data_IF_497991021822
#
_entry.id   IF_497991021822
#
_cell.length_a   1.000
_cell.length_b   1.000
_cell.length_c   1.000
_cell.angle_alpha   90.00
_cell.angle_beta   90.00
_cell.angle_gamma   90.00
#
_symmetry.space_group_name_H-M   'P 1'
#
loop_
_entity.id
_entity.type
_entity.pdbx_description
1 polymer ?
#
# COMPACT_ATOMS: atom_id res chain seq x y z
N UNK A 1 32.50 -1.21 -20.39
CA UNK A 1 32.15 -0.98 -19.13
C UNK A 1 32.61 -2.13 -18.31
N UNK A 2 32.11 -3.62 -18.57
CA UNK A 2 31.94 -4.82 -17.70
C UNK A 2 33.84 -5.45 -17.56
N UNK A 3 34.80 -4.80 -18.49
CA UNK A 3 35.97 -5.35 -18.69
C UNK A 3 36.33 -4.36 -17.82
N UNK A 4 36.50 -3.27 -17.62
CA UNK A 4 36.97 -2.17 -16.80
C UNK A 4 36.76 -2.74 -15.07
N UNK A 5 35.76 -3.13 -14.52
CA UNK A 5 35.20 -3.44 -13.83
C UNK A 5 35.48 -4.61 -13.00
N UNK A 6 35.66 -5.57 -14.57
CA UNK A 6 36.19 -7.06 -13.98
C UNK A 6 37.82 -7.00 -13.91
N UNK A 7 38.23 -5.99 -14.16
CA UNK A 7 39.98 -5.37 -13.76
C UNK A 7 39.80 -5.23 -12.17
N UNK A 8 39.11 -3.87 -12.24
CA UNK A 8 38.90 -3.45 -10.62
C UNK A 8 38.37 -4.49 -9.57
N UNK A 9 38.19 -5.96 -9.73
CA UNK A 9 37.39 -6.53 -8.93
C UNK A 9 38.18 -7.66 -8.61
N UNK A 10 39.52 -7.60 -9.85
CA UNK A 10 39.87 -9.23 -10.03
C UNK A 10 40.86 -9.26 -8.95
N UNK A 11 41.07 -8.43 -7.97
CA UNK A 11 41.50 -8.36 -6.42
C UNK A 11 40.76 -9.34 -5.32
N UNK A 12 39.61 -9.57 -5.90
CA UNK A 12 38.26 -9.88 -4.95
C UNK A 12 37.36 -10.70 -5.70
N UNK A 13 37.99 -11.50 -6.18
CA UNK A 13 37.78 -13.10 -7.19
C UNK A 13 36.97 -13.72 -5.95
N UNK A 14 37.59 -14.09 -4.53
CA UNK A 14 37.03 -14.69 -3.67
C UNK A 14 35.72 -14.64 -3.30
N UNK A 15 34.72 -13.19 -3.58
CA UNK A 15 33.43 -12.73 -3.70
C UNK A 15 32.87 -13.18 -4.30
N UNK A 16 33.06 -14.00 -5.28
CA UNK A 16 31.98 -14.19 -6.63
C UNK A 16 31.77 -15.91 -6.62
N UNK A 17 31.26 -16.34 -7.52
CA UNK A 17 31.02 -17.49 -8.29
C UNK A 17 32.64 -18.14 -8.71
N UNK A 18 32.89 -19.01 -8.37
CA UNK A 18 34.27 -19.94 -8.87
C UNK A 18 34.23 -19.69 -10.36
N UNK A 19 35.16 -18.87 -10.69
CA UNK A 19 35.49 -18.56 -12.28
C UNK A 19 34.65 -18.10 -13.37
N UNK A 20 33.61 -17.37 -13.02
CA UNK A 20 32.63 -16.32 -13.54
C UNK A 20 33.33 -15.24 -13.91
N UNK A 21 33.00 -14.23 -14.91
CA UNK A 21 33.32 -12.93 -15.05
C UNK A 21 32.07 -12.12 -14.65
N UNK A 22 32.24 -11.26 -14.18
CA UNK A 22 30.91 -9.99 -14.02
C UNK A 22 30.03 -9.69 -14.91
N UNK A 23 29.98 -9.96 -16.08
CA UNK A 23 29.32 -9.84 -17.21
C UNK A 23 28.53 -10.63 -17.38
N UNK A 24 29.10 -12.43 -17.03
CA UNK A 24 27.97 -13.46 -17.12
C UNK A 24 26.59 -13.19 -15.63
N UNK A 25 27.40 -12.66 -14.50
CA UNK A 25 26.45 -12.38 -13.54
C UNK A 25 25.40 -11.53 -13.54
N UNK A 26 25.43 -10.23 -14.77
CA UNK A 26 25.03 -9.69 -15.27
C UNK A 26 24.29 -9.24 -16.25
N UNK A 27 24.32 -10.52 -17.12
CA UNK A 27 23.54 -10.94 -18.26
C UNK A 27 21.88 -11.01 -17.71
N UNK A 28 21.85 -11.99 -16.65
CA UNK A 28 20.75 -12.03 -16.34
C UNK A 28 19.88 -10.91 -15.66
N UNK A 29 20.31 -9.21 -15.50
CA UNK A 29 19.76 -8.43 -14.90
C UNK A 29 19.40 -7.97 -16.22
N UNK A 30 20.48 -7.76 -17.50
CA UNK A 30 20.37 -6.78 -18.25
C UNK A 30 19.40 -7.39 -19.76
N UNK A 31 19.29 -8.63 -19.53
CA UNK A 31 18.83 -9.14 -20.98
C UNK A 31 17.43 -9.41 -20.81
N UNK A 32 16.47 -9.40 -19.82
CA UNK A 32 14.95 -9.91 -19.44
C UNK A 32 14.49 -8.95 -18.31
N UNK A 33 13.22 -8.59 -18.75
CA UNK A 33 12.45 -7.97 -17.94
C UNK A 33 11.85 -8.33 -16.55
N UNK A 34 11.64 -7.37 -15.40
CA UNK A 34 10.94 -7.30 -14.56
C UNK A 34 12.43 -8.38 -13.44
N UNK A 35 11.91 -8.68 -12.17
CA UNK A 35 12.92 -8.58 -11.12
C UNK A 35 12.64 -10.09 -10.33
N UNK A 36 13.69 -10.72 -9.37
CA UNK A 36 13.14 -11.94 -8.68
C UNK A 36 12.37 -11.71 -7.75
N UNK A 37 11.29 -12.22 -7.15
CA UNK A 37 10.82 -12.59 -5.81
C UNK A 37 11.84 -13.93 -5.42
N UNK A 38 12.40 -14.24 -4.49
CA UNK A 38 12.91 -15.46 -3.73
C UNK A 38 12.08 -15.73 -2.17
N UNK A 39 12.13 -16.90 -2.68
CA UNK A 39 11.20 -17.43 -1.56
C UNK A 39 12.41 -18.17 -0.87
N UNK A 40 12.40 -18.42 0.79
CA UNK A 40 13.15 -18.62 1.86
C UNK A 40 12.32 -19.21 2.44
N UNK A 41 12.85 -20.56 2.63
CA UNK A 41 12.54 -21.75 3.99
C UNK A 41 13.30 -22.13 4.46
N UNK A 42 13.85 -21.45 5.63
CA UNK A 42 14.31 -22.34 6.71
C UNK A 42 14.04 -22.76 7.46
N UNK A 43 14.76 -24.09 7.52
CA UNK A 43 14.36 -24.88 8.43
C UNK A 43 15.08 -25.07 9.73
N UNK A 44 14.79 -24.74 11.07
CA UNK A 44 15.41 -24.35 12.14
C UNK A 44 15.71 -25.77 12.79
N UNK A 45 15.45 -26.62 12.57
CA UNK A 45 15.45 -28.44 12.99
C UNK A 45 16.98 -28.74 12.63
N UNK A 46 17.30 -28.69 11.59
CA UNK A 46 18.43 -29.61 10.45
C UNK A 46 19.23 -28.35 10.33
N UNK A 47 18.88 -26.84 10.08
CA UNK A 47 19.50 -25.92 9.37
C UNK A 47 19.55 -26.07 7.95
N UNK A 48 18.84 -26.41 7.22
CA UNK A 48 18.25 -26.35 5.79
C UNK A 48 17.95 -24.88 5.33
N UNK A 49 18.09 -24.42 4.36
CA UNK A 49 17.63 -23.57 4.04
C UNK A 49 17.70 -23.57 2.27
N UNK A 50 16.18 -24.03 2.13
CA UNK A 50 15.26 -24.12 0.66
C UNK A 50 15.17 -22.79 0.05
N UNK A 51 15.76 -22.61 -0.88
CA UNK A 51 15.36 -21.21 -1.74
C UNK A 51 14.63 -21.04 -2.60
N UNK A 52 13.94 -20.33 -3.45
CA UNK A 52 13.56 -20.71 -5.01
C UNK A 52 13.61 -19.27 -5.47
N UNK A 53 13.53 -19.00 -7.02
CA UNK A 53 13.07 -17.81 -7.09
C UNK A 53 12.16 -17.90 -8.24
N UNK A 54 11.31 -16.72 -8.61
CA UNK A 54 10.26 -16.69 -9.38
C UNK A 54 10.26 -15.29 -9.92
N UNK A 55 9.71 -14.40 -10.99
CA UNK A 55 9.39 -13.30 -11.35
C UNK A 55 8.56 -12.92 -10.33
N UNK A 56 8.87 -11.64 -10.29
CA UNK A 56 7.43 -10.79 -9.35
C UNK A 56 6.78 -9.66 -10.65
N UNK A 57 6.16 -10.69 -11.50
CA UNK A 57 5.54 -9.80 -12.18
C UNK A 57 3.86 -9.11 -11.57
N UNK A 58 4.04 -8.18 -12.65
CA UNK A 58 2.13 -7.26 -12.22
C UNK A 58 1.02 -7.86 -12.21
N UNK A 59 1.10 -9.56 -13.12
CA UNK A 59 -0.21 -9.61 -13.23
C UNK A 59 -0.11 -11.21 -12.77
N UNK A 60 -0.89 -11.86 -12.51
CA UNK A 60 -1.25 -13.60 -11.93
C UNK A 60 -2.03 -13.99 -13.41
N UNK A 61 -2.21 -12.82 -14.29
CA UNK A 61 -2.66 -14.00 -15.79
C UNK A 61 -2.06 -14.29 -16.57
N UNK A 62 -1.00 -13.84 -16.93
CA UNK A 62 0.24 -14.38 -17.95
C UNK A 62 0.61 -15.75 -17.27
N UNK A 63 -0.24 -17.06 -17.73
CA UNK A 63 -0.35 -18.51 -17.45
C UNK A 63 1.20 -18.88 -18.20
N UNK A 64 2.26 -18.13 -18.50
CA UNK A 64 3.61 -18.41 -18.80
C UNK A 64 4.35 -18.44 -18.15
N UNK A 65 4.97 -19.58 -18.41
CA UNK A 65 5.75 -20.59 -17.04
C UNK A 65 7.22 -19.58 -17.67
N UNK A 66 7.36 -18.20 -16.92
CA UNK A 66 8.55 -17.24 -17.19
C UNK A 66 9.74 -18.26 -16.12
N UNK A 67 10.52 -19.09 -17.20
CA UNK A 67 11.74 -19.56 -16.16
C UNK A 67 12.64 -18.90 -16.57
N UNK A 68 12.76 -17.09 -16.61
CA UNK A 68 13.58 -16.24 -16.08
C UNK A 68 14.03 -16.43 -14.89
N UNK A 69 15.78 -16.34 -14.79
CA UNK A 69 16.33 -16.67 -13.55
C UNK A 69 17.64 -16.42 -13.38
N UNK A 70 17.84 -15.43 -12.54
CA UNK A 70 18.70 -14.41 -12.36
C UNK A 70 20.20 -14.88 -11.54
N UNK A 71 21.05 -14.76 -11.42
CA UNK A 71 22.24 -14.59 -10.67
C UNK A 71 22.55 -13.64 -9.47
N UNK A 72 21.87 -14.18 -8.36
CA UNK A 72 21.81 -13.48 -7.44
C UNK A 72 22.65 -13.75 -5.68
N UNK A 73 23.17 -12.33 -5.61
CA UNK A 73 23.88 -12.51 -4.20
C UNK A 73 23.35 -12.22 -3.21
N UNK A 74 23.10 -13.26 -2.32
CA UNK A 74 21.99 -13.21 -1.18
C UNK A 74 22.76 -13.34 0.13
N UNK A 75 23.02 -11.91 0.47
CA UNK A 75 23.60 -11.33 1.77
C UNK A 75 22.53 -11.70 2.88
N UNK A 76 22.64 -12.37 3.92
CA UNK A 76 21.60 -13.09 5.19
C UNK A 76 22.21 -12.78 7.01
N UNK A 77 21.39 -12.94 7.82
CA UNK A 77 22.01 -12.56 8.90
C UNK A 77 20.78 -13.54 10.02
N UNK A 78 21.51 -14.20 10.63
CA UNK A 78 20.51 -14.78 11.72
C UNK A 78 20.51 -14.00 12.97
N UNK A 79 19.50 -13.47 13.44
CA UNK A 79 19.64 -12.49 14.21
C UNK A 79 19.41 -12.84 15.92
N UNK A 80 20.83 -13.15 16.53
CA UNK A 80 21.21 -13.98 17.81
C UNK A 80 21.78 -12.65 18.43
N UNK A 81 20.84 -12.60 19.54
CA UNK A 81 21.75 -12.04 20.66
C UNK A 81 23.13 -11.90 21.00
N UNK A 82 23.46 -12.99 20.72
CA UNK A 82 25.24 -12.62 21.28
C UNK A 82 26.56 -12.94 20.26
N UNK A 83 26.07 -12.92 18.95
CA UNK A 83 27.71 -12.71 18.19
C UNK A 83 27.18 -11.50 17.70
N UNK A 84 28.53 -10.65 17.05
CA UNK A 84 28.56 -9.32 16.64
C UNK A 84 27.72 -9.76 14.72
N UNK A 85 27.19 -9.19 14.44
CA UNK A 85 26.04 -9.53 12.85
C UNK A 85 26.89 -10.20 12.02
N UNK A 86 27.36 -11.01 11.73
CA UNK A 86 28.01 -11.89 10.41
C UNK A 86 27.17 -11.96 9.49
N UNK A 87 27.62 -10.89 8.60
CA UNK A 87 26.46 -11.42 7.36
C UNK A 87 27.19 -12.47 6.15
N UNK A 88 26.33 -13.34 5.84
CA UNK A 88 26.95 -14.47 5.20
C UNK A 88 26.86 -14.20 3.89
N UNK A 89 26.92 -14.58 2.89
CA UNK A 89 26.51 -14.17 1.49
C UNK A 89 26.40 -15.96 0.71
N UNK A 90 25.31 -16.07 0.03
CA UNK A 90 24.97 -17.15 -0.99
C UNK A 90 24.92 -16.47 -2.45
N UNK A 91 25.62 -17.22 -3.33
CA UNK A 91 25.30 -16.75 -4.70
C UNK A 91 24.19 -18.07 -5.08
N UNK A 92 22.85 -17.41 -5.50
CA UNK A 92 22.26 -18.35 -6.37
C UNK A 92 22.55 -18.44 -7.36
N UNK A 93 22.39 -19.88 -8.29
CA UNK A 93 22.50 -19.49 -9.80
C UNK A 93 21.50 -19.75 -10.72
N UNK A 94 21.95 -19.11 -12.05
CA UNK A 94 20.69 -18.89 -12.81
C UNK A 94 20.29 -20.56 -13.32
N UNK A 95 21.09 -21.34 -13.56
CA UNK A 95 20.31 -22.43 -14.05
C UNK A 95 19.58 -23.53 -13.36
N UNK A 96 19.44 -23.10 -11.72
CA UNK A 96 18.19 -23.32 -10.87
C UNK A 96 17.32 -23.06 -9.78
N UNK A 97 16.16 -22.97 -10.41
CA UNK A 97 14.54 -22.26 -9.73
C UNK A 97 14.78 -22.96 -8.26
N UNK A 98 15.52 -23.80 -8.27
CA UNK A 98 15.19 -24.19 -6.34
C UNK A 98 16.68 -25.01 -5.95
N UNK A 99 17.25 -24.36 -4.92
CA UNK A 99 18.47 -24.48 -4.25
C UNK A 99 18.22 -24.74 -2.96
N UNK A 100 19.43 -25.75 -2.11
CA UNK A 100 19.59 -26.00 -0.80
C UNK A 100 20.67 -25.93 -0.42
N UNK A 101 20.61 -24.87 0.69
CA UNK A 101 21.68 -24.53 1.37
C UNK A 101 21.67 -25.43 2.71
N UNK A 102 23.36 -24.84 3.32
CA UNK A 102 22.90 -25.41 5.02
C UNK A 102 23.70 -24.59 5.73
N UNK A 103 23.28 -24.12 6.92
CA UNK A 103 23.74 -23.50 8.07
C UNK A 103 23.36 -23.77 9.58
N UNK A 104 24.63 -24.31 9.90
CA UNK A 104 24.15 -24.87 11.22
C UNK A 104 23.92 -24.21 12.48
N UNK A 105 24.82 -22.61 12.27
CA UNK A 105 24.28 -21.48 12.67
C UNK A 105 22.42 -21.51 12.88
N UNK A 106 21.54 -21.74 12.49
CA UNK A 106 19.94 -22.15 12.33
C UNK A 106 19.44 -23.10 12.88
N UNK A 107 20.30 -23.79 13.36
CA UNK A 107 19.65 -25.26 13.91
C UNK A 107 20.15 -24.08 15.87
N UNK A 108 18.57 -24.02 15.80
CA UNK A 108 18.72 -23.00 17.33
C UNK A 108 17.77 -23.53 18.41
N UNK A 109 18.37 -23.97 19.60
CA UNK A 109 17.67 -24.61 20.56
C UNK A 109 16.46 -23.75 20.81
N UNK A 110 15.79 -24.71 21.55
CA UNK A 110 13.92 -24.45 21.67
C UNK A 110 13.50 -23.38 22.45
N UNK A 111 14.56 -22.63 22.88
CA UNK A 111 14.58 -21.09 23.81
C UNK A 111 14.72 -19.61 23.07
N UNK A 112 14.89 -19.37 21.44
CA UNK A 112 15.35 -18.54 21.21
C UNK A 112 14.68 -18.38 19.79
N UNK A 113 13.20 -17.53 19.93
CA UNK A 113 12.85 -17.72 18.02
C UNK A 113 13.21 -16.41 17.43
N UNK A 114 14.99 -17.04 17.05
CA UNK A 114 15.81 -15.69 16.27
C UNK A 114 15.07 -16.13 14.70
N UNK A 115 15.20 -15.11 14.16
CA UNK A 115 14.92 -15.00 12.51
C UNK A 115 16.01 -14.85 12.13
N UNK A 116 15.56 -15.41 10.36
CA UNK A 116 16.78 -15.27 9.32
C UNK A 116 16.19 -14.20 8.71
N UNK A 117 17.17 -13.14 8.10
CA UNK A 117 16.52 -11.85 7.54
C UNK A 117 17.84 -11.68 5.92
N UNK A 118 17.23 -11.89 4.99
CA UNK A 118 18.23 -11.87 4.01
C UNK A 118 17.85 -10.96 3.15
N UNK A 119 19.05 -10.42 2.02
CA UNK A 119 18.72 -9.26 1.40
C UNK A 119 19.19 -7.64 2.72
N UNK A 120 21.32 -8.18 3.23
CA UNK A 120 21.42 -7.41 4.56
C UNK A 120 21.43 -5.84 3.62
N UNK A 121 20.51 -4.66 4.49
CA UNK A 121 20.72 -3.36 3.75
C UNK A 121 19.70 -3.18 2.35
N UNK A 122 19.00 -4.22 2.06
CA UNK A 122 18.39 -3.86 0.94
C UNK A 122 19.08 -3.72 -0.38
N UNK A 123 20.64 -4.02 -0.17
CA UNK A 123 21.44 -3.78 -1.29
C UNK A 123 20.93 -4.72 -2.60
N UNK A 124 20.35 -5.67 -2.93
CA UNK A 124 19.87 -6.12 -3.98
C UNK A 124 18.61 -5.78 -4.59
N UNK A 125 18.67 -5.71 -5.89
CA UNK A 125 17.65 -5.53 -6.63
C UNK A 125 16.15 -7.05 -6.65
N UNK A 126 15.76 -7.41 -5.27
CA UNK A 126 14.66 -8.62 -5.27
C UNK A 126 14.14 -8.20 -4.25
N UNK A 127 12.92 -8.90 -3.90
CA UNK A 127 12.31 -9.60 -3.13
C UNK A 127 12.42 -10.69 -2.19
N UNK A 128 11.94 -10.70 -0.77
CA UNK A 128 12.28 -11.66 -0.26
C UNK A 128 11.01 -11.77 0.52
N UNK A 129 10.54 -13.26 -0.10
CA UNK A 129 9.16 -13.98 0.43
C UNK A 129 10.12 -15.44 2.18
N UNK A 130 9.62 -15.26 2.76
CA UNK A 130 9.65 -16.43 3.51
C UNK A 130 8.74 -17.52 3.93
N UNK A 131 8.98 -18.73 4.42
CA UNK A 131 7.78 -19.17 4.88
C UNK A 131 6.98 -19.29 6.06
N UNK A 132 6.30 -19.30 6.55
CA UNK A 132 5.53 -19.27 7.62
C UNK A 132 6.39 -19.06 9.13
N UNK A 133 6.87 -19.75 9.38
CA UNK A 133 7.80 -20.50 10.80
C UNK A 133 8.47 -18.51 10.45
N UNK A 134 9.66 -18.66 9.42
CA UNK A 134 10.41 -17.15 9.62
C UNK A 134 9.47 -15.99 9.60
N UNK A 135 8.59 -15.84 9.03
CA UNK A 135 7.85 -14.95 9.26
C UNK A 135 7.08 -14.76 10.50
N UNK A 136 6.79 -15.65 11.05
CA UNK A 136 6.09 -15.61 12.77
C UNK A 136 7.36 -15.08 13.45
N UNK A 137 8.76 -15.69 13.54
CA UNK A 137 9.63 -15.42 13.74
C UNK A 137 9.81 -13.73 13.82
N UNK A 138 10.26 -13.36 12.54
CA UNK A 138 10.39 -11.72 12.57
C UNK A 138 9.16 -11.07 13.12
N UNK A 139 7.69 -11.06 13.13
CA UNK A 139 7.04 -10.43 14.26
C UNK A 139 7.34 -10.42 15.37
N UNK A 140 7.77 -11.62 15.90
CA UNK A 140 7.49 -11.99 17.13
C UNK A 140 9.24 -10.89 18.07
N UNK A 141 10.47 -11.02 17.05
CA UNK A 141 11.52 -10.44 16.72
C UNK A 141 11.45 -8.89 16.83
N UNK A 142 10.60 -8.09 16.11
CA UNK A 142 10.28 -6.75 15.79
C UNK A 142 9.34 -6.54 17.10
N UNK A 143 8.43 -7.01 17.55
CA UNK A 143 8.06 -6.52 19.01
C UNK A 143 8.78 -6.55 19.75
N UNK A 144 9.56 -7.52 19.88
CA UNK A 144 10.67 -7.72 21.22
C UNK A 144 11.92 -6.92 21.10
N UNK A 145 12.32 -6.54 19.88
CA UNK A 145 13.61 -5.93 19.86
C UNK A 145 13.68 -5.47 18.33
N UNK A 146 13.50 -4.93 17.84
CA UNK A 146 13.41 -4.37 16.12
C UNK A 146 14.64 -3.73 15.99
N UNK A 147 14.98 -3.03 16.79
CA UNK A 147 16.56 -2.48 16.95
C UNK A 147 17.71 -3.06 16.15
N UNK A 148 17.49 -4.53 16.69
CA UNK A 148 18.67 -5.32 16.01
C UNK A 148 18.53 -6.13 14.71
N UNK A 149 16.99 -5.71 13.95
CA UNK A 149 17.43 -6.08 12.45
C UNK A 149 17.77 -4.31 12.27
N UNK A 150 18.61 -4.40 11.12
CA UNK A 150 18.93 -3.28 10.11
C UNK A 150 17.85 -2.38 9.74
N UNK A 151 18.11 -0.80 9.49
CA UNK A 151 16.68 -0.10 9.25
C UNK A 151 16.36 -0.22 7.94
N UNK A 152 17.02 -0.30 6.90
CA UNK A 152 16.82 -0.55 5.57
C UNK A 152 15.87 -2.12 5.25
N UNK A 153 16.57 -2.96 6.16
CA UNK A 153 15.63 -4.47 6.31
C UNK A 153 14.94 -4.50 7.19
N UNK A 154 14.37 -3.51 8.00
CA UNK A 154 12.98 -2.89 8.37
C UNK A 154 12.09 -2.29 7.68
N UNK A 155 12.31 -1.57 6.62
CA UNK A 155 11.77 -0.72 5.57
C UNK A 155 11.47 -1.98 4.94
N UNK A 156 12.33 -2.80 4.28
CA UNK A 156 12.23 -3.69 3.60
C UNK A 156 11.15 -4.89 3.90
N UNK A 157 11.07 -5.46 5.34
CA UNK A 157 10.29 -6.28 5.89
C UNK A 157 8.30 -6.05 5.46
N UNK A 158 8.08 -4.35 5.35
CA UNK A 158 7.62 -3.56 5.67
C UNK A 158 6.64 -3.47 3.85
N UNK A 159 7.66 -3.44 3.07
CA UNK A 159 7.77 -2.91 1.86
C UNK A 159 7.28 -4.97 1.06
N UNK A 160 8.04 -5.07 1.26
CA UNK A 160 8.00 -6.72 0.60
C UNK A 160 7.09 -7.22 1.25
N UNK A 161 6.18 -7.40 2.61
CA UNK A 161 5.48 -8.25 3.22
C UNK A 161 4.25 -7.54 2.61
N UNK A 162 3.70 -6.26 2.63
CA UNK A 162 2.81 -5.46 2.03
C UNK A 162 2.56 -5.75 -0.02
N UNK A 163 3.80 -5.82 -0.21
CA UNK A 163 4.14 -6.02 -2.05
C UNK A 163 3.45 -7.41 -2.27
N UNK A 164 4.35 -8.46 -1.26
CA UNK A 164 4.08 -9.81 -1.81
C UNK A 164 2.56 -10.45 -1.19
N UNK A 165 1.95 -9.68 -0.66
CA UNK A 165 0.44 -10.38 -0.52
C UNK A 165 -0.73 -9.43 -1.17
N UNK A 166 -0.28 -8.05 -1.89
CA UNK A 166 -1.11 -7.84 -3.02
C UNK A 166 -0.88 -8.54 -4.72
N UNK A 167 -0.21 -9.42 -4.94
CA UNK A 167 0.56 -10.21 -5.59
C UNK A 167 0.00 -12.11 -5.12
N UNK A 168 -0.18 -12.05 -3.86
CA UNK A 168 -0.66 -13.37 -3.64
C UNK A 168 0.53 -14.55 -3.40
N UNK A 169 1.73 -13.77 -3.26
CA UNK A 169 2.62 -14.65 -2.39
C UNK A 169 2.46 -14.92 -1.05
N UNK A 170 1.45 -14.08 -0.50
CA UNK A 170 1.61 -13.95 1.08
C UNK A 170 0.09 -13.78 1.91
N UNK A 171 -0.55 -14.43 2.92
CA UNK A 171 -1.45 -14.07 3.01
C UNK A 171 -1.19 -12.67 3.70
N UNK A 172 -2.44 -11.76 3.49
CA UNK A 172 -2.52 -10.34 4.14
C UNK A 172 -2.54 -10.10 5.93
N UNK A 173 -2.24 -11.27 6.75
CA UNK A 173 -2.05 -11.54 7.86
C UNK A 173 -0.87 -10.96 8.01
N UNK A 174 0.12 -11.72 7.26
CA UNK A 174 1.56 -11.34 7.47
C UNK A 174 2.23 -9.67 7.67
N UNK A 175 1.51 -8.61 7.15
CA UNK A 175 1.73 -7.75 7.01
C UNK A 175 1.28 -6.81 8.08
N UNK A 176 -0.38 -7.45 8.25
CA UNK A 176 -0.70 -7.01 9.27
C UNK A 176 -0.29 -7.31 10.61
N UNK A 177 0.33 -8.79 10.75
CA UNK A 177 0.60 -8.67 12.02
C UNK A 177 2.29 -8.02 12.23
N UNK A 178 2.96 -8.24 11.04
CA UNK A 178 3.97 -6.93 11.26
C UNK A 178 3.47 -5.71 12.12
N UNK A 179 2.57 -5.27 11.45
CA UNK A 179 2.09 -3.58 11.52
C UNK A 179 2.29 -3.43 13.58
N UNK A 180 2.12 -3.98 14.08
CA UNK A 180 1.41 -4.76 15.69
C UNK A 180 3.19 -3.89 16.26
N UNK A 181 3.90 -3.75 15.55
CA UNK A 181 5.58 -3.34 16.12
C UNK A 181 5.52 -2.03 16.02
N UNK A 182 5.08 -1.40 14.97
CA UNK A 182 4.87 0.57 14.23
C UNK A 182 4.78 1.11 15.47
N UNK A 183 4.25 1.38 16.65
CA UNK A 183 3.35 2.30 17.73
C UNK A 183 5.33 2.18 18.28
N UNK A 184 6.21 1.39 17.90
CA UNK A 184 7.39 1.71 18.77
C UNK A 184 8.40 2.01 17.50
N UNK A 185 8.26 1.95 16.73
CA UNK A 185 9.14 2.54 15.90
C UNK A 185 9.62 4.02 15.35
N UNK A 186 10.87 3.95 15.00
CA UNK A 186 11.00 5.43 15.54
C UNK A 186 11.61 6.25 14.44
N UNK A 187 12.15 5.45 13.15
CA UNK A 187 12.72 5.83 12.14
C UNK A 187 11.27 6.49 11.26
N UNK A 188 11.63 7.81 10.95
CA UNK A 188 11.01 8.26 9.25
C UNK A 188 10.38 7.24 8.10
N UNK A 189 11.18 6.92 7.43
CA UNK A 189 11.22 6.34 6.39
C UNK A 189 10.71 4.99 6.63
N UNK A 190 10.25 3.58 7.77
CA UNK A 190 9.62 2.64 7.52
C UNK A 190 7.85 3.31 8.23
N UNK A 191 7.61 4.40 8.56
CA UNK A 191 6.55 4.98 8.69
C UNK A 191 6.07 5.38 6.96
N UNK A 192 6.40 6.47 6.71
CA UNK A 192 6.46 6.79 4.90
C UNK A 192 6.23 5.24 3.85
N UNK A 193 7.18 4.44 4.45
CA UNK A 193 6.74 3.09 3.40
C UNK A 193 5.49 2.49 3.87
N UNK A 194 5.40 2.44 4.81
CA UNK A 194 4.06 1.87 5.38
C UNK A 194 3.14 3.00 5.12
N UNK A 195 2.75 3.57 4.99
CA UNK A 195 1.93 4.76 4.40
C UNK A 195 1.58 4.65 3.46
N UNK A 196 2.53 4.69 2.29
CA UNK A 196 2.75 4.17 1.22
C UNK A 196 2.27 2.99 0.62
N UNK A 197 2.09 1.88 1.46
CA UNK A 197 1.81 0.53 0.84
C UNK A 197 0.33 0.39 1.40
N UNK A 198 0.23 1.13 2.56
CA UNK A 198 -1.38 1.45 3.29
C UNK A 198 -2.32 2.15 1.32
N UNK A 199 -1.52 2.89 1.24
CA UNK A 199 -2.08 4.04 0.36
C UNK A 199 -2.28 2.66 -0.83
N UNK A 200 -1.62 1.74 -1.70
CA UNK A 200 -1.34 0.86 -2.60
C UNK A 200 -2.46 0.35 -2.42
N UNK A 201 -2.77 -0.68 -1.07
CA UNK A 201 -3.57 -1.50 -0.94
C UNK A 201 -4.79 -1.00 -0.51
N UNK A 202 -5.21 0.21 0.17
CA UNK A 202 -6.26 1.19 -0.04
C UNK A 202 -7.13 1.49 -0.95
N UNK A 203 -6.58 1.76 -2.60
CA UNK A 203 -6.98 2.11 -3.66
C UNK A 203 -7.44 0.63 -4.41
N UNK A 204 -6.58 -0.31 -4.08
CA UNK A 204 -6.97 -1.56 -4.55
C UNK A 204 -7.91 -2.75 -3.85
N UNK A 205 -7.81 -2.38 -2.84
CA UNK A 205 -8.56 -3.69 -1.49
C UNK A 205 -9.45 -3.37 -0.80
N UNK A 206 -8.28 -2.48 0.04
CA UNK A 206 -9.07 -2.40 1.31
C UNK A 206 -9.44 -0.91 1.43
N UNK A 207 -11.17 -0.84 0.85
CA UNK A 207 -11.73 0.98 0.93
C UNK A 207 -11.86 0.93 2.53
N UNK A 208 -10.56 1.57 3.24
CA UNK A 208 -10.76 2.15 4.88
C UNK A 208 -11.79 2.34 5.51
N UNK A 209 -12.78 2.94 4.33
CA UNK A 209 -14.11 3.91 5.04
C UNK A 209 -15.20 2.66 4.82
N UNK A 210 -14.85 1.60 4.52
CA UNK A 210 -15.84 0.66 4.48
C UNK A 210 -15.51 -0.44 5.41
N UNK A 211 -14.51 -0.70 6.24
CA UNK A 211 -14.47 -1.64 7.30
C UNK A 211 -13.50 -0.52 8.50
N UNK A 212 -14.90 -0.28 9.28
CA UNK A 212 -14.86 -0.04 10.74
C UNK A 212 -13.68 -0.62 11.43
N UNK A 213 -13.57 -2.36 11.86
CA UNK A 213 -12.65 -2.46 12.60
C UNK A 213 -11.15 -2.05 11.96
N UNK A 214 -11.00 -2.57 10.42
CA UNK A 214 -9.69 -2.05 9.87
C UNK A 214 -9.57 -0.62 10.35
N UNK A 215 -10.60 0.32 10.65
CA UNK A 215 -10.14 1.53 10.14
C UNK A 215 -9.76 2.29 12.24
N UNK A 216 -10.52 1.47 12.83
CA UNK A 216 -9.92 1.43 13.88
C UNK A 216 -8.73 0.75 14.88
N UNK A 217 -8.15 -0.31 13.69
CA UNK A 217 -7.05 -0.93 14.58
C UNK A 217 -5.77 0.13 13.61
N UNK A 218 -6.07 0.74 12.56
CA UNK A 218 -5.18 1.33 12.01
C UNK A 218 -5.09 2.90 12.34
N UNK A 219 -6.19 3.24 12.91
CA UNK A 219 -5.67 4.77 13.69
C UNK A 219 -5.38 4.53 15.16
N UNK A 220 -4.86 3.39 15.53
CA UNK A 220 -4.70 2.79 17.05
C UNK A 220 -3.14 2.77 16.79
N UNK A 221 -2.89 1.69 16.08
CA UNK A 221 -1.28 1.89 15.52
C UNK A 221 -0.39 3.06 15.36
N UNK A 222 -1.26 3.98 15.04
CA UNK A 222 -0.85 4.84 14.36
C UNK A 222 -0.79 6.28 14.85
N UNK A 223 -1.76 6.36 15.98
CA UNK A 223 -2.10 7.34 17.18
C UNK A 223 -0.99 8.19 17.99
N UNK A 224 0.20 7.51 18.32
CA UNK A 224 1.52 7.75 18.76
C UNK A 224 2.35 8.86 17.74
N UNK A 225 2.36 8.31 16.83
CA UNK A 225 2.86 9.04 15.56
C UNK A 225 2.35 10.16 14.94
N UNK A 226 0.97 10.39 14.43
CA UNK A 226 -0.01 11.63 14.79
C UNK A 226 0.12 12.52 15.77
N UNK A 227 0.02 11.83 17.00
CA UNK A 227 0.45 13.08 18.05
C UNK A 227 1.78 13.38 18.38
N UNK A 228 2.65 12.84 18.14
CA UNK A 228 4.44 13.66 18.18
C UNK A 228 4.44 14.45 16.66
N UNK A 229 4.05 14.26 15.97
CA UNK A 229 4.23 15.09 14.58
C UNK A 229 3.29 16.34 14.47
N UNK A 230 2.11 16.40 15.25
CA UNK A 230 1.55 17.72 15.06
C UNK A 230 2.25 18.39 16.36
N UNK A 231 2.89 17.91 17.11
CA UNK A 231 3.63 19.35 17.89
C UNK A 231 5.02 19.05 17.36
N UNK A 232 5.85 18.30 16.87
CA UNK A 232 6.84 18.69 16.50
C UNK A 232 7.14 19.35 15.05
N UNK A 233 5.86 19.43 14.25
CA UNK A 233 5.80 19.97 12.53
C UNK A 233 6.39 21.27 12.21
N UNK A 234 6.00 22.28 13.24
CA UNK A 234 6.32 23.39 12.95
C UNK A 234 7.87 24.21 13.24
N UNK A 235 8.16 23.09 13.53
CA UNK A 235 9.83 23.40 13.89
C UNK A 235 11.21 22.47 13.02
N UNK A 236 10.39 21.76 12.62
CA UNK A 236 11.27 20.61 11.55
C UNK A 236 11.45 21.35 9.74
N UNK A 237 13.06 21.77 9.89
CA UNK A 237 13.37 22.19 8.22
C UNK A 237 13.44 21.00 7.42
N UNK A 238 13.60 19.51 8.01
CA UNK A 238 13.85 18.31 7.22
C UNK A 238 12.90 17.91 6.46
N UNK A 239 12.71 17.59 5.02
CA UNK A 239 11.89 17.24 4.10
C UNK A 239 11.27 15.76 4.55
N UNK A 240 12.00 15.20 4.99
CA UNK A 240 11.85 13.40 5.23
C UNK A 240 10.10 14.02 6.68
N UNK A 241 10.46 14.71 7.61
CA UNK A 241 9.81 14.91 8.31
C UNK A 241 8.44 15.30 8.41
N UNK A 242 8.74 16.48 7.18
CA UNK A 242 7.83 17.31 6.64
C UNK A 242 6.72 16.10 5.92
N UNK A 243 7.50 15.21 4.66
CA UNK A 243 6.35 14.33 4.38
C UNK A 243 5.36 13.59 5.40
N UNK A 244 6.19 13.10 6.79
CA UNK A 244 5.64 12.40 7.35
C UNK A 244 4.75 12.43 8.16
N UNK A 245 4.95 13.69 8.37
CA UNK A 245 3.72 14.69 8.90
C UNK A 245 2.57 14.71 8.03
N UNK A 246 2.84 15.07 6.91
CA UNK A 246 1.42 15.26 5.69
C UNK A 246 0.69 13.72 5.34
N UNK A 247 1.78 12.75 5.75
CA UNK A 247 1.28 11.28 5.58
C UNK A 247 0.32 10.87 6.49
N UNK A 248 0.63 11.43 7.72
CA UNK A 248 0.44 10.61 9.17
C UNK A 248 -0.89 11.99 9.34
N UNK A 249 -0.89 13.11 8.93
CA UNK A 249 -2.33 14.02 8.64
C UNK A 249 -3.33 13.14 8.13
N UNK A 250 -3.01 13.19 6.65
CA UNK A 250 -4.00 12.23 5.60
C UNK A 250 -4.84 11.31 6.58
N UNK A 251 -3.90 10.36 6.61
CA UNK A 251 -4.22 9.55 7.13
C UNK A 251 -5.24 8.91 8.42
N UNK A 252 -4.89 9.94 9.47
CA UNK A 252 -5.38 9.93 10.76
C UNK A 252 -6.32 10.59 10.13
N UNK A 253 -6.73 11.54 9.12
CA UNK A 253 -8.02 11.99 8.88
C UNK A 253 -8.96 11.26 8.02
N UNK A 254 -7.91 10.29 7.21
CA UNK A 254 -8.90 9.29 6.69
C UNK A 254 -9.36 8.12 7.37
N UNK A 255 -8.70 7.88 8.88
CA UNK A 255 -9.15 7.10 9.70
C UNK A 255 -10.26 6.91 10.82
N UNK A 256 -11.00 9.12 10.42
CA UNK A 256 -11.60 9.21 11.38
C UNK A 256 -11.11 9.32 12.70
N UNK A 257 -9.85 10.05 12.97
CA UNK A 257 -9.58 10.23 14.00
C UNK A 257 -9.83 11.69 14.81
N UNK A 258 -10.81 11.55 15.98
CA UNK A 258 -11.58 12.66 16.45
C UNK A 258 -10.46 13.69 16.52
N UNK A 259 -9.09 13.69 16.94
CA UNK A 259 -8.03 14.89 17.00
C UNK A 259 -8.08 15.49 15.40
N UNK A 260 -7.79 14.51 14.66
CA UNK A 260 -8.01 15.16 13.12
C UNK A 260 -9.26 16.04 13.16
N UNK A 261 -10.09 15.20 13.01
CA UNK A 261 -11.74 16.01 12.70
C UNK A 261 -12.09 17.27 13.42
N UNK A 262 -11.17 17.29 15.01
CA UNK A 262 -11.57 18.85 15.16
C UNK A 262 -10.27 19.97 14.69
N UNK A 263 -9.17 19.24 14.40
CA UNK A 263 -8.42 20.34 13.52
C UNK A 263 -9.11 20.85 12.43
N UNK A 264 -9.53 19.72 11.68
CA UNK A 264 -10.11 19.91 10.05
C UNK A 264 -11.06 20.94 10.15
N UNK A 265 -12.47 20.66 11.06
CA UNK A 265 -13.69 21.42 11.56
C UNK A 265 -13.08 23.22 11.76
N UNK A 266 -12.54 22.92 12.40
CA UNK A 266 -11.70 24.56 13.43
C UNK A 266 -10.94 24.82 12.02
N UNK A 267 -10.19 24.70 11.32
CA UNK A 267 -9.32 25.36 10.39
C UNK A 267 -10.64 25.27 9.31
N UNK A 268 -11.77 24.56 8.56
CA UNK A 268 -12.20 25.69 8.03
C UNK A 268 -13.83 26.33 8.44
N UNK A 269 -13.74 25.98 10.01
CA UNK A 269 -14.49 27.44 10.43
C UNK A 269 -14.31 28.90 10.58
N UNK A 270 -12.65 28.81 10.35
CA UNK A 270 -11.95 30.21 10.94
C UNK A 270 -11.93 30.58 9.38
N UNK A 271 -11.83 29.43 7.99
CA UNK A 271 -11.51 29.61 6.92
C UNK A 271 -12.69 30.62 6.68
N UNK A 272 -14.26 30.16 7.20
CA UNK A 272 -15.23 30.54 6.92
C UNK A 272 -15.71 32.06 7.52
N UNK A 273 -15.30 32.21 8.85
CA UNK A 273 -15.17 33.68 9.53
C UNK A 273 -14.44 34.93 8.36
N UNK A 274 -13.00 34.08 8.01
CA UNK A 274 -11.93 34.90 7.31
C UNK A 274 -11.93 34.38 5.88
N UNK A 275 -11.77 34.57 4.94
CA UNK A 275 -11.73 33.92 3.28
C UNK A 275 -9.81 34.06 3.61
N UNK A 276 -9.17 34.73 4.26
CA UNK A 276 -7.43 34.80 4.31
C UNK A 276 -7.26 33.83 5.12
N UNK A 277 -7.79 33.49 5.87
CA UNK A 277 -7.33 32.19 6.58
C UNK A 277 -7.86 30.72 6.41
N UNK A 278 -6.93 30.05 4.66
CA UNK A 278 -7.16 29.03 4.11
C UNK A 278 -6.45 28.52 4.83
N UNK A 279 -7.10 26.91 5.05
CA UNK A 279 -6.61 25.52 5.54
C UNK A 279 -5.09 25.14 4.69
N UNK A 280 -3.72 24.89 5.52
CA UNK A 280 -2.41 24.61 5.53
C UNK A 280 -2.53 23.90 3.82
N UNK A 281 -2.06 24.31 3.33
CA UNK A 281 -1.99 23.71 1.77
C UNK A 281 -1.15 22.87 2.02
N UNK A 282 -0.15 22.41 2.28
CA UNK A 282 -0.11 21.07 2.38
C UNK A 282 -0.63 19.48 2.72
N UNK A 283 -1.87 19.81 3.64
CA UNK A 283 -2.61 18.54 4.12
C UNK A 283 -4.07 19.43 3.54
N UNK A 284 -4.43 20.40 2.69
CA UNK A 284 -5.37 21.02 2.51
C UNK A 284 -6.47 20.18 2.28
N UNK A 285 -6.08 19.10 1.67
CA UNK A 285 -7.48 17.97 0.80
C UNK A 285 -7.89 17.27 2.23
N UNK A 286 -6.74 16.58 2.93
CA UNK A 286 -7.22 16.06 4.09
C UNK A 286 -8.28 16.91 5.07
N UNK A 287 -7.94 18.06 5.37
CA UNK A 287 -8.84 18.73 6.18
C UNK A 287 -9.55 19.23 5.50
N UNK A 288 -10.16 19.70 4.50
CA UNK A 288 -11.03 20.31 3.56
C UNK A 288 -12.08 18.74 3.46
N UNK A 289 -11.76 17.81 2.85
CA UNK A 289 -12.46 16.11 3.14
C UNK A 289 -13.02 15.95 4.36
N UNK A 290 -12.22 16.00 5.36
CA UNK A 290 -12.89 15.70 6.88
C UNK A 290 -14.12 16.58 7.60
N UNK A 291 -13.48 18.18 6.77
CA UNK A 291 -14.90 18.98 7.32
C UNK A 291 -15.88 18.70 6.41
N UNK A 292 -16.20 18.45 5.48
CA UNK A 292 -17.20 18.11 4.44
C UNK A 292 -18.08 16.99 5.23
N UNK A 293 -17.21 15.86 5.25
CA UNK A 293 -17.58 14.29 5.72
C UNK A 293 -18.21 14.82 7.32
N UNK A 294 -17.90 16.07 8.25
CA UNK A 294 -18.63 15.95 9.27
C UNK A 294 -19.56 17.10 9.45
N UNK A 295 -19.56 17.61 8.07
CA UNK A 295 -19.89 19.06 8.23
C UNK A 295 -21.43 19.06 7.62
N UNK A 296 -21.84 20.71 7.43
CA UNK A 296 -23.70 20.36 6.92
C UNK A 296 -23.53 21.10 5.75
N UNK A 297 -24.86 21.08 5.06
CA UNK A 297 -24.76 22.03 3.71
C UNK A 297 -24.27 23.42 3.46
N UNK A 298 -24.24 23.93 4.90
CA UNK A 298 -23.31 25.67 5.06
C UNK A 298 -21.73 25.44 4.63
N UNK A 299 -21.52 24.03 5.32
CA UNK A 299 -19.89 23.81 4.79
C UNK A 299 -19.37 23.64 3.65
N UNK A 300 -20.52 22.45 2.83
CA UNK A 300 -20.35 22.78 1.60
C UNK A 300 -20.44 23.30 0.92
N UNK A 301 -21.72 24.72 0.90
CA UNK A 301 -21.94 25.51 -0.17
C UNK A 301 -20.83 26.19 0.14
N UNK A 302 -20.13 26.69 1.25
CA UNK A 302 -18.70 27.58 1.14
C UNK A 302 -17.86 27.70 0.78
N UNK A 303 -17.15 25.98 1.23
CA UNK A 303 -16.21 24.94 0.33
C UNK A 303 -16.03 25.58 -1.25
N UNK A 304 -17.52 24.95 -1.56
CA UNK A 304 -17.66 25.16 -3.33
C UNK A 304 -17.59 26.80 -3.74
N UNK A 305 -17.81 27.56 -3.13
CA UNK A 305 -17.79 29.01 -3.57
C UNK A 305 -16.60 29.72 -3.22
N UNK A 306 -15.29 28.41 -3.12
CA UNK A 306 -13.62 28.78 -2.94
C UNK A 306 -13.13 28.71 -4.49
N UNK A 307 -13.52 27.50 -4.84
CA UNK A 307 -13.11 27.15 -6.17
C UNK A 307 -12.50 28.35 -6.96
N UNK A 308 -12.39 29.32 -7.19
CA UNK A 308 -11.86 30.59 -7.92
C UNK A 308 -10.95 31.32 -6.97
N UNK A 309 -10.89 31.18 -5.61
CA UNK A 309 -10.10 31.72 -4.82
C UNK A 309 -8.68 31.33 -4.30
N UNK A 310 -8.91 29.42 -4.52
CA UNK A 310 -7.75 29.22 -4.42
C UNK A 310 -6.65 28.48 -5.46
N UNK A 311 -5.07 28.70 -4.70
CA UNK A 311 -4.40 28.52 -5.99
C UNK A 311 -4.73 27.02 -6.69
N UNK A 312 -5.15 25.80 -6.05
CA UNK A 312 -5.03 24.51 -6.66
C UNK A 312 -7.07 24.14 -6.63
N UNK A 313 -7.41 24.34 -7.59
CA UNK A 313 -9.47 24.56 -7.97
C UNK A 313 -9.68 22.90 -7.20
N UNK A 314 -8.47 22.36 -8.48
CA UNK A 314 -8.79 20.72 -7.93
C UNK A 314 -8.89 19.97 -6.67
N UNK A 315 -8.26 20.95 -5.66
CA UNK A 315 -8.44 20.46 -3.66
C UNK A 315 -9.70 20.32 -3.44
N UNK A 316 -10.39 22.33 -3.97
CA UNK A 316 -12.11 22.00 -3.94
C UNK A 316 -12.53 20.65 -4.58
N UNK A 317 -12.73 20.61 -5.38
CA UNK A 317 -13.53 19.28 -6.57
C UNK A 317 -13.30 18.22 -5.53
N UNK A 318 -11.96 17.61 -5.44
CA UNK A 318 -11.76 16.54 -4.86
C UNK A 318 -12.40 16.42 -3.20
N UNK A 319 -11.89 17.72 -2.47
CA UNK A 319 -12.89 17.38 -1.04
C UNK A 319 -14.61 17.90 -1.02
N UNK A 320 -15.46 18.29 -1.91
CA UNK A 320 -16.49 18.44 -1.94
C UNK A 320 -17.30 16.88 -2.14
N UNK A 321 -16.50 15.65 -2.51
CA UNK A 321 -16.66 14.58 -2.62
C UNK A 321 -17.02 13.44 -1.91
N UNK A 322 -16.36 14.17 -0.39
CA UNK A 322 -16.15 13.79 0.81
C UNK A 322 -17.69 13.87 1.67
N UNK A 323 -18.28 14.36 1.13
CA UNK A 323 -19.94 14.84 1.91
C UNK A 323 -20.30 13.00 2.27
N UNK A 324 -20.84 13.15 3.22
CA UNK A 324 -21.59 11.97 3.58
C UNK A 324 -23.15 11.97 3.26
N UNK A 325 -23.72 13.18 3.49
CA UNK A 325 -25.15 13.65 2.55
C UNK A 325 -25.41 13.50 1.62
N UNK A 326 -26.11 12.01 1.19
CA UNK A 326 -26.15 11.55 -0.17
C UNK A 326 -26.90 12.76 -1.12
N UNK A 327 -28.02 13.42 -1.08
CA UNK A 327 -28.63 14.48 -1.21
C UNK A 327 -27.53 15.53 -1.84
N UNK A 328 -26.29 15.92 -1.34
CA UNK A 328 -25.22 16.57 -1.83
C UNK A 328 -24.83 16.27 -2.62
N UNK A 329 -24.34 14.80 -2.51
CA UNK A 329 -23.64 14.02 -3.55
C UNK A 329 -24.47 14.44 -5.01
N UNK A 330 -25.28 13.56 -4.72
CA UNK A 330 -26.32 13.62 -6.28
C UNK A 330 -26.73 15.28 -6.53
N UNK A 331 -26.48 16.17 -6.02
CA UNK A 331 -26.91 17.86 -6.63
C UNK A 331 -24.76 18.18 -6.98
N UNK A 332 -23.90 17.38 -6.24
CA UNK A 332 -22.39 17.52 -6.81
C UNK A 332 -22.32 17.11 -8.24
N UNK A 333 -23.09 15.91 -8.92
CA UNK A 333 -23.31 14.82 -10.03
C UNK A 333 -23.89 15.63 -10.74
N UNK A 334 -25.18 16.22 -10.44
CA UNK A 334 -26.38 17.02 -11.46
C UNK A 334 -25.48 18.09 -11.82
N UNK A 335 -24.50 18.80 -10.64
CA UNK A 335 -23.59 20.10 -11.22
C UNK A 335 -22.73 19.59 -12.21
N UNK A 336 -21.79 18.74 -12.92
CA UNK A 336 -21.04 18.26 -13.94
C UNK A 336 -21.45 18.64 -15.34
N UNK A 337 -23.17 18.40 -15.35
CA UNK A 337 -23.86 18.20 -16.43
C UNK A 337 -24.60 19.96 -16.58
N UNK A 338 -24.86 20.70 -15.45
CA UNK A 338 -25.60 21.84 -15.10
C UNK A 338 -24.84 22.71 -15.29
N UNK A 339 -23.24 22.64 -14.48
CA UNK A 339 -22.49 23.67 -14.76
C UNK A 339 -20.95 23.58 -15.52
N UNK A 340 -20.68 24.56 -16.32
CA UNK A 340 -19.79 24.63 -17.27
C UNK A 340 -18.24 24.62 -16.17
N UNK A 341 -18.56 24.94 -15.49
CA UNK A 341 -17.21 24.79 -14.35
C UNK A 341 -16.85 23.24 -13.64
N UNK A 342 -17.94 23.07 -13.83
CA UNK A 342 -18.06 21.50 -12.85
C UNK A 342 -17.64 20.52 -14.08
N UNK A 343 -18.59 20.90 -15.15
CA UNK A 343 -18.59 20.18 -16.09
C UNK A 343 -17.51 19.73 -16.66
N UNK A 344 -16.10 20.66 -16.95
CA UNK A 344 -15.16 20.59 -17.13
C UNK A 344 -13.96 19.93 -16.44
N UNK A 345 -14.63 19.35 -14.91
CA UNK A 345 -13.98 18.97 -14.23
C UNK A 345 -14.91 17.61 -13.90
N UNK A 346 -15.79 16.89 -14.56
CA UNK A 346 -16.58 15.88 -14.19
C UNK A 346 -15.71 14.47 -13.90
N UNK A 347 -14.53 14.04 -14.83
CA UNK A 347 -13.65 12.94 -14.57
C UNK A 347 -13.42 13.12 -13.20
N UNK A 348 -12.56 14.50 -12.44
CA UNK A 348 -12.62 14.35 -11.26
C UNK A 348 -13.59 14.07 -10.10
N UNK A 349 -14.79 14.35 -10.97
CA UNK A 349 -16.01 14.66 -9.91
C UNK A 349 -16.07 12.87 -9.63
N UNK A 350 -16.37 12.27 -10.85
CA UNK A 350 -16.77 10.55 -10.59
C UNK A 350 -15.69 10.44 -10.17
N UNK A 351 -14.65 9.80 -10.69
CA UNK A 351 -13.27 9.59 -9.90
C UNK A 351 -13.72 9.21 -8.64
N UNK A 352 -13.57 11.06 -8.04
CA UNK A 352 -13.46 10.97 -6.37
C UNK A 352 -14.53 10.68 -5.79
N UNK A 353 -16.47 10.77 -6.28
CA UNK A 353 -17.45 10.23 -5.71
C UNK A 353 -17.61 9.19 -5.90
N UNK A 354 -17.28 7.95 -6.67
CA UNK A 354 -17.26 6.88 -6.69
C UNK A 354 -16.24 6.42 -6.21
N UNK A 355 -15.16 7.19 -4.97
CA UNK A 355 -14.45 6.62 -4.25
C UNK A 355 -15.07 6.41 -2.97
N UNK A 356 -15.78 6.93 -2.47
CA UNK A 356 -16.51 6.93 -1.34
C UNK A 356 -17.57 5.99 -1.11
N UNK A 357 -18.15 5.52 0.09
CA UNK A 357 -19.30 4.36 0.16
C UNK A 357 -20.68 5.21 -0.23
N UNK A 358 -20.83 6.05 0.34
CA UNK A 358 -22.33 7.06 -0.38
C UNK A 358 -22.29 7.15 -1.47
N UNK A 359 -21.23 7.62 -2.01
CA UNK A 359 -20.58 8.35 -3.26
C UNK A 359 -20.91 7.18 -4.89
N UNK A 360 -20.43 6.08 -4.62
CA UNK A 360 -20.43 4.92 -5.41
C UNK A 360 -22.13 4.62 -5.99
N UNK A 361 -23.24 4.30 -5.25
CA UNK A 361 -24.58 4.31 -5.45
C UNK A 361 -24.95 5.33 -6.21
N UNK A 362 -24.61 6.56 -5.67
CA UNK A 362 -25.33 7.72 -6.20
C UNK A 362 -24.98 7.90 -7.20
N UNK A 363 -23.68 7.83 -7.74
CA UNK A 363 -22.80 7.59 -8.71
C UNK A 363 -22.92 6.50 -10.34
N UNK A 364 -23.56 5.50 -9.77
CA UNK A 364 -23.79 4.10 -10.68
C UNK A 364 -25.38 5.03 -11.06
N UNK A 365 -25.99 5.30 -10.10
CA UNK A 365 -27.26 5.74 -10.61
C UNK A 365 -27.34 6.49 -11.47
N UNK A 366 -26.61 8.07 -11.13
CA UNK A 366 -26.71 9.03 -12.24
C UNK A 366 -26.08 8.58 -13.75
N UNK A 367 -24.63 7.56 -13.36
CA UNK A 367 -24.73 7.45 -14.87
C UNK A 367 -26.06 5.95 -15.25
N UNK A 368 -26.37 5.80 -14.84
CA UNK A 368 -27.65 4.75 -14.94
C UNK A 368 -28.78 5.38 -15.89
N UNK A 369 -28.80 6.70 -15.95
CA UNK A 369 -29.49 7.30 -15.85
C UNK A 369 -29.48 8.50 -16.98
N UNK A 370 -28.55 8.99 -17.17
CA UNK A 370 -28.50 9.95 -18.15
C UNK A 370 -26.86 9.45 -19.21
N UNK A 371 -27.03 8.07 -18.59
CA UNK A 371 -25.98 7.49 -19.77
C UNK A 371 -26.24 7.83 -21.40
N UNK A 372 -27.05 7.38 -22.07
CA UNK A 372 -27.77 7.76 -23.30
C UNK A 372 -27.72 9.24 -24.02
N UNK A 373 -27.68 10.02 -22.87
CA UNK A 373 -27.78 11.30 -23.10
C UNK A 373 -26.00 12.39 -23.08
N UNK A 374 -24.78 11.19 -22.55
CA UNK A 374 -23.48 11.70 -21.99
C UNK A 374 -22.99 11.41 -23.31
N UNK A 375 -21.89 12.11 -23.63
CA UNK A 375 -20.69 11.49 -24.26
C UNK A 375 -19.90 10.23 -23.61
N UNK A 376 -19.87 9.16 -24.05
CA UNK A 376 -19.02 8.28 -23.88
C UNK A 376 -17.39 9.16 -23.51
N UNK A 377 -16.79 8.24 -22.51
CA UNK A 377 -15.55 9.07 -21.97
C UNK A 377 -15.00 8.42 -21.34
N UNK A 378 -13.58 7.30 -21.82
CA UNK A 378 -12.61 6.64 -20.68
C UNK A 378 -12.90 7.24 -19.45
N UNK A 379 -12.70 8.46 -18.84
CA UNK A 379 -12.67 8.68 -17.52
C UNK A 379 -14.08 7.65 -16.90
N UNK A 380 -15.39 7.89 -17.72
CA UNK A 380 -16.63 7.30 -17.11
C UNK A 380 -16.61 5.66 -17.04
N UNK A 381 -15.77 5.48 -17.97
CA UNK A 381 -15.66 3.90 -18.13
C UNK A 381 -14.95 3.65 -17.02
N UNK A 382 -13.58 4.34 -16.58
CA UNK A 382 -12.43 4.00 -15.86
C UNK A 382 -13.21 4.12 -14.16
N UNK A 383 -14.30 5.07 -13.87
CA UNK A 383 -15.27 5.47 -12.97
C UNK A 383 -16.08 4.02 -12.65
N UNK A 384 -16.21 3.27 -13.49
CA UNK A 384 -17.55 2.80 -13.28
C UNK A 384 -16.70 1.36 -13.00
N UNK A 385 -15.69 0.82 -13.79
CA UNK A 385 -15.01 -0.01 -13.58
C UNK A 385 -14.09 -0.59 -11.71
N UNK A 386 -14.09 0.96 -11.30
CA UNK A 386 -13.55 1.42 -10.00
C UNK A 386 -14.98 1.13 -9.12
N UNK A 387 -16.02 1.30 -9.86
CA UNK A 387 -17.51 1.09 -8.81
C UNK A 387 -17.27 -0.49 -8.69
N UNK A 388 -17.36 -1.44 -9.75
CA UNK A 388 -17.40 -2.56 -9.93
C UNK A 388 -16.61 -3.21 -9.08
N UNK A 389 -14.94 -3.00 -9.00
CA UNK A 389 -14.07 -3.70 -8.43
C UNK A 389 -14.36 -3.49 -6.97
N UNK A 390 -14.92 -1.77 -6.28
CA UNK A 390 -15.02 -1.71 -5.36
C UNK A 390 -16.86 -1.98 -4.12
N UNK A 391 -17.63 -2.86 -5.40
CA UNK A 391 -18.66 -3.44 -5.07
C UNK A 391 -19.12 -3.84 -3.76
N UNK A 392 -19.52 -3.12 -2.63
CA UNK A 392 -20.29 -3.65 -1.68
C UNK A 392 -20.08 -5.36 -1.20
N UNK A 393 -21.09 -6.14 -1.66
CA UNK A 393 -21.69 -7.41 -2.09
C UNK A 393 -21.99 -7.90 -3.69
N UNK A 394 -22.09 -9.23 -3.84
CA UNK A 394 -22.14 -9.95 -5.10
C UNK A 394 -23.50 -9.01 -5.63
N UNK A 395 -24.84 -8.43 -4.72
CA UNK A 395 -25.79 -8.08 -5.90
C UNK A 395 -25.73 -6.37 -6.68
N UNK A 396 -24.96 -5.76 -5.54
CA UNK A 396 -24.35 -4.29 -6.31
C UNK A 396 -23.09 -4.68 -7.26
N UNK A 397 -21.97 -6.34 -7.08
CA UNK A 397 -21.47 -6.59 -8.47
C UNK A 397 -21.79 -6.41 -9.44
N UNK A 398 -23.27 -7.62 -9.50
CA UNK A 398 -24.00 -8.03 -10.43
C UNK A 398 -24.71 -7.31 -11.27
N UNK A 399 -25.25 -5.96 -9.98
CA UNK A 399 -25.96 -5.32 -11.29
C UNK A 399 -24.90 -4.24 -11.87
N UNK A 400 -23.61 -3.91 -11.48
CA UNK A 400 -22.81 -2.82 -12.52
C UNK A 400 -22.06 -3.71 -13.50
N UNK A 401 -22.13 -4.60 -13.39
CA UNK A 401 -21.57 -5.80 -14.55
C UNK A 401 -22.10 -5.96 -15.38
N UNK A 402 -23.93 -6.26 -15.00
CA UNK A 402 -24.72 -5.87 -16.24
C UNK A 402 -24.90 -4.94 -16.80
N UNK A 403 -24.90 -3.54 -16.06
CA UNK A 403 -25.01 -2.52 -16.81
C UNK A 403 -23.46 -2.41 -18.26
N UNK A 404 -21.95 -2.47 -17.58
CA UNK A 404 -21.84 -2.43 -18.56
C UNK A 404 -21.18 -3.34 -19.30
N UNK A 405 -21.64 -4.51 -18.87
CA UNK A 405 -21.83 -5.58 -20.44
C UNK A 405 -22.84 -5.10 -21.46
N UNK A 406 -23.66 -4.42 -21.15
CA UNK A 406 -24.83 -4.05 -22.00
C UNK A 406 -24.73 -2.57 -22.72
N UNK A 407 -23.72 -1.63 -21.31
CA UNK A 407 -23.64 -0.44 -22.72
C UNK A 407 -22.24 0.01 -23.24
N UNK A 408 -21.34 -0.75 -22.55
CA UNK A 408 -19.82 -0.59 -22.93
C UNK A 408 -18.89 -1.53 -23.62
N UNK A 409 -19.63 -2.24 -24.09
CA UNK A 409 -18.96 -3.35 -25.05
C UNK A 409 -18.17 -4.62 -24.06
N UNK A 410 -17.64 -4.74 -22.83
CA UNK A 410 -16.86 -5.42 -22.27
C UNK A 410 -17.09 -7.00 -22.35
N UNK A 411 -16.23 -6.97 -22.80
CA UNK A 411 -15.90 -8.61 -23.14
C UNK A 411 -16.29 -9.48 -21.42
N UNK A 412 -17.15 -10.80 -21.34
CA UNK A 412 -17.28 -11.46 -20.15
C UNK A 412 -16.21 -12.06 -19.75
N UNK A 413 -15.05 -12.45 -20.55
CA UNK A 413 -14.18 -12.88 -20.06
C UNK A 413 -13.09 -12.05 -19.16
N UNK A 414 -13.27 -10.60 -19.17
CA UNK A 414 -12.93 -9.30 -18.42
C UNK A 414 -13.57 -9.27 -16.66
N UNK A 415 -14.78 -9.24 -17.00
CA UNK A 415 -16.05 -9.38 -15.88
C UNK A 415 -15.37 -11.10 -15.05
N UNK A 416 -15.08 -12.08 -15.81
CA UNK A 416 -14.90 -13.00 -14.90
C UNK A 416 -13.64 -12.85 -13.98
N UNK A 417 -12.70 -12.01 -14.83
CA UNK A 417 -11.07 -12.12 -14.36
C UNK A 417 -11.89 -10.81 -13.02
N UNK A 418 -12.69 -10.12 -13.28
CA UNK A 418 -12.47 -8.92 -12.14
C UNK A 418 -13.59 -9.54 -11.29
N UNK A 419 -14.06 -10.34 -11.31
CA UNK A 419 -15.03 -11.30 -9.86
C UNK A 419 -14.41 -11.89 -9.54
N UNK A 420 -13.41 -12.79 -9.93
CA UNK A 420 -11.88 -13.80 -9.61
C UNK A 420 -11.07 -12.58 -8.56
N UNK A 421 -10.84 -11.58 -9.31
CA UNK A 421 -10.28 -10.77 -8.07
C UNK A 421 -10.71 -9.70 -7.11
N UNK A 422 -11.92 -9.51 -7.26
CA UNK A 422 -13.27 -9.45 -6.13
C UNK A 422 -13.36 -10.31 -4.92
N UNK A 423 -13.45 -11.00 -5.22
CA UNK A 423 -13.74 -12.30 -4.44
C UNK A 423 -12.46 -13.00 -3.68
N UNK A 424 -11.22 -12.89 -4.46
CA UNK A 424 -10.17 -13.02 -3.21
C UNK A 424 -10.00 -11.52 -2.70
N UNK A 425 -10.29 -10.21 -3.14
CA UNK A 425 -9.62 -9.04 -1.97
C UNK A 425 -11.11 -9.23 -0.93
N UNK A 426 -12.20 -9.74 -1.00
CA UNK A 426 -13.41 -9.92 -0.04
C UNK A 426 -12.90 -11.14 0.63
N UNK A 427 -12.46 -12.00 0.53
CA UNK A 427 -11.61 -12.96 0.83
C UNK A 427 -10.69 -12.31 2.03
N UNK A 428 -9.44 -11.80 1.74
CA UNK A 428 -8.21 -10.77 2.42
C UNK A 428 -8.97 -9.86 3.38
N UNK A 429 -10.10 -9.74 2.75
CA UNK A 429 -10.61 -8.48 4.05
C UNK A 429 -10.88 -8.95 4.98
N UNK A 430 -11.80 -10.27 4.89
CA UNK A 430 -12.49 -11.03 6.23
C UNK A 430 -11.50 -11.45 6.95
N UNK A 431 -10.56 -12.37 6.29
CA UNK A 431 -9.21 -12.33 7.17
C UNK A 431 -8.66 -11.95 8.48
N UNK A 432 -8.25 -10.36 7.38
CA UNK A 432 -7.68 -9.67 8.46
C UNK A 432 -8.95 -8.88 9.12
N UNK A 433 -10.01 -8.62 8.91
CA UNK A 433 -11.16 -8.59 10.18
C UNK A 433 -11.28 -9.50 11.47
N UNK A 434 -11.06 -10.71 11.16
CA UNK A 434 -11.72 -11.70 11.71
C UNK A 434 -10.18 -11.75 12.85
N UNK A 435 -8.89 -11.68 11.96
CA UNK A 435 -7.66 -11.83 13.23
C UNK A 435 -7.60 -10.01 14.13
N UNK A 436 -8.28 -9.10 14.01
CA UNK A 436 -8.66 -8.27 14.69
C UNK A 436 -9.28 -7.95 15.60
N UNK A 437 -10.71 -8.68 15.20
CA UNK A 437 -11.55 -8.90 15.99
C UNK A 437 -11.10 -9.67 17.16
N UNK A 438 -10.32 -10.52 16.94
CA UNK A 438 -9.43 -12.02 18.05
C UNK A 438 -8.70 -11.10 18.88
N UNK A 439 -8.29 -9.90 18.51
CA UNK A 439 -7.65 -9.15 19.32
C UNK A 439 -7.72 -8.32 20.13
N UNK A 440 -8.97 -7.69 19.96
CA UNK A 440 -10.11 -6.91 20.96
C UNK A 440 -10.33 -7.48 21.97
N UNK A 441 -10.22 -8.73 21.60
CA UNK A 441 -10.67 -9.31 23.28
C UNK A 441 -9.24 -9.26 24.07
N UNK A 442 -8.15 -8.75 24.01
CA UNK A 442 -6.50 -8.98 24.27
C UNK A 442 -5.63 -7.28 24.38
N UNK A 443 -6.38 -6.64 23.94
CA UNK A 443 -5.70 -5.01 24.23
C UNK A 443 -6.97 -4.24 25.25
#
# INVERSE_FOLDING_TARGET
FWKEIDGVVSCKKHLFPKKMKLEVLMESWFNQEGYPVINVSPNFKNGSIQISQNIFVADSSSKETNDNVWWVPLKYNIINKRRKRITKLIWLNDTKLNQVYRDVDLMNRSHCLYPVIFNINQTGYYRINYNDENWKRITQYLRFNYTKIYKYNRVQLVDDSFSLAMKGFLSYLVPFKITTYLPNEDQPLIWITFFEKLSDITSKIFRIELHDNIKVYLRNITQKLFDKYQKEYLESRDALHKKLWQLSTQWSCKMDNPKCINISIKAVEEWMKNNTKVPNEEIFEALVCTAIRNGNESVWNFVASQYSSIINPNNIVTGLACSTNKSIIEKYLDMTRENQTFHSKANIVFEKVCETQNGRSSFFNFIKMYYDEMEESKDMEESLYKVLKLSNNNTCFDEVADFIKEKIEFSESEIEEIRKQWNQNQADIRIVNDWIQTKKTII
#
